data_IF_020575409678
#
_entry.id   IF_020575409678
#
_cell.length_a   1.000
_cell.length_b   1.000
_cell.length_c   1.000
_cell.angle_alpha   90.00
_cell.angle_beta   90.00
_cell.angle_gamma   90.00
#
_symmetry.space_group_name_H-M   'P 1'
#
loop_
_entity.id
_entity.type
_entity.pdbx_description
1 polymer ?
#
# COMPACT_ATOMS: atom_id res chain seq x y z
N UNK A 1 4.86 -25.05 4.16
CA UNK A 1 5.97 -23.21 4.19
C UNK A 1 4.85 -22.40 4.40
N UNK A 2 4.83 -21.67 5.45
CA UNK A 2 3.78 -20.55 5.96
C UNK A 2 3.81 -19.34 5.14
N UNK A 3 2.90 -18.60 4.72
CA UNK A 3 2.68 -17.49 3.58
C UNK A 3 3.74 -16.39 3.99
N UNK A 4 4.28 -16.05 5.60
CA UNK A 4 5.23 -15.48 6.27
C UNK A 4 6.67 -15.75 5.56
N UNK A 5 7.01 -17.11 5.97
CA UNK A 5 8.12 -17.71 5.71
C UNK A 5 8.36 -17.64 4.13
N UNK A 6 7.06 -17.99 3.05
CA UNK A 6 7.06 -17.18 1.20
C UNK A 6 7.72 -16.06 1.01
N UNK A 7 6.94 -15.05 2.05
CA UNK A 7 6.97 -13.78 2.02
C UNK A 7 8.80 -13.23 2.17
N UNK A 8 9.02 -13.63 3.26
CA UNK A 8 10.77 -13.34 3.97
C UNK A 8 11.54 -13.88 2.73
N UNK A 9 11.71 -15.19 2.04
CA UNK A 9 12.27 -15.75 1.58
C UNK A 9 12.34 -15.05 -0.05
N UNK A 10 11.06 -14.29 -0.37
CA UNK A 10 11.45 -13.90 -1.80
C UNK A 10 12.14 -12.39 -1.64
N UNK A 11 11.82 -12.36 -0.03
CA UNK A 11 12.53 -10.78 0.48
C UNK A 11 13.91 -11.17 0.19
N UNK A 12 14.57 -11.97 0.75
CA UNK A 12 16.31 -12.44 0.77
C UNK A 12 16.33 -12.54 -0.47
N UNK A 13 15.82 -13.30 -1.29
CA UNK A 13 16.17 -14.28 -2.43
C UNK A 13 16.27 -13.05 -3.34
N UNK A 14 15.27 -12.16 -3.30
CA UNK A 14 15.06 -11.24 -4.88
C UNK A 14 13.73 -11.91 -5.57
N UNK A 15 13.67 -10.84 -6.81
CA UNK A 15 13.11 -11.73 -7.81
C UNK A 15 14.26 -12.13 -9.24
N UNK A 16 14.03 -13.18 -9.23
CA UNK A 16 14.83 -13.84 -10.81
C UNK A 16 13.50 -13.71 -11.93
N UNK A 17 13.81 -12.72 -12.68
CA UNK A 17 12.71 -12.65 -13.71
C UNK A 17 12.58 -13.80 -14.59
N UNK A 18 13.98 -14.51 -14.77
CA UNK A 18 14.69 -15.27 -15.52
C UNK A 18 13.20 -16.97 -15.67
N UNK A 19 13.45 -16.76 -14.33
CA UNK A 19 12.81 -18.09 -13.81
C UNK A 19 11.42 -18.37 -13.97
N UNK A 20 10.68 -16.73 -14.31
CA UNK A 20 8.83 -16.37 -14.51
C UNK A 20 9.15 -16.21 -15.98
N UNK A 21 10.48 -16.63 -16.71
CA UNK A 21 10.22 -15.99 -18.38
C UNK A 21 10.36 -14.60 -18.74
N UNK A 22 10.62 -13.53 -18.29
CA UNK A 22 10.84 -12.55 -18.13
C UNK A 22 12.24 -12.03 -18.88
N UNK A 23 12.32 -11.06 -19.42
CA UNK A 23 13.99 -10.40 -20.09
C UNK A 23 14.60 -10.07 -18.51
N UNK A 24 16.12 -10.92 -18.55
CA UNK A 24 16.71 -10.75 -17.49
C UNK A 24 17.22 -9.24 -17.16
N UNK A 25 16.73 -8.19 -17.91
CA UNK A 25 17.00 -7.00 -17.38
C UNK A 25 15.20 -6.31 -17.08
N UNK A 26 14.32 -7.05 -16.82
CA UNK A 26 12.91 -6.86 -16.53
C UNK A 26 13.46 -5.97 -15.03
N UNK A 27 12.65 -4.53 -15.07
CA UNK A 27 12.97 -4.16 -13.32
C UNK A 27 11.21 -3.64 -13.50
N UNK A 28 10.70 -3.89 -12.69
CA UNK A 28 8.69 -3.32 -12.54
C UNK A 28 8.92 -1.94 -11.88
N UNK A 29 9.52 -1.80 -11.69
CA UNK A 29 10.29 0.22 -10.97
C UNK A 29 10.36 0.84 -12.26
N UNK A 30 10.62 0.15 -13.80
CA UNK A 30 11.35 0.93 -14.82
C UNK A 30 9.25 1.49 -15.08
N UNK A 31 8.39 0.45 -15.41
CA UNK A 31 6.95 0.78 -15.53
C UNK A 31 6.42 2.11 -15.11
N UNK A 32 7.04 3.36 -14.63
CA UNK A 32 6.57 4.57 -14.07
C UNK A 32 7.83 5.40 -13.97
N UNK A 33 7.41 6.71 -14.91
CA UNK A 33 8.24 7.86 -14.56
C UNK A 33 8.15 8.27 -13.27
N UNK A 34 7.29 8.20 -12.17
CA UNK A 34 7.06 9.40 -11.09
C UNK A 34 7.87 8.40 -10.09
N UNK A 35 8.54 8.58 -9.22
CA UNK A 35 8.71 7.89 -8.38
C UNK A 35 8.66 9.11 -6.59
N UNK A 36 9.11 8.19 -5.63
CA UNK A 36 8.91 9.04 -4.31
C UNK A 36 7.57 9.71 -3.94
N UNK A 37 8.02 10.81 -2.95
CA UNK A 37 7.23 11.81 -2.42
C UNK A 37 6.79 12.30 -3.89
N UNK A 38 7.12 12.47 -4.45
CA UNK A 38 6.95 13.67 -6.14
C UNK A 38 5.49 12.63 -6.47
N UNK A 39 4.91 11.61 -6.30
CA UNK A 39 3.74 10.89 -7.04
C UNK A 39 2.26 11.54 -6.40
N UNK A 40 2.63 11.98 -4.88
CA UNK A 40 1.06 12.58 -4.78
C UNK A 40 1.34 14.26 -4.97
N UNK A 41 0.19 14.62 -5.17
CA UNK A 41 -0.62 16.09 -5.28
C UNK A 41 -0.15 16.61 -4.09
N UNK A 42 1.16 17.91 -3.56
CA UNK A 42 1.73 18.61 -2.57
C UNK A 42 0.15 19.02 -1.78
N UNK A 43 0.11 18.83 -0.75
CA UNK A 43 -0.95 19.03 0.24
C UNK A 43 -2.08 20.28 0.47
N UNK A 44 -1.09 21.52 0.14
CA UNK A 44 -1.52 22.98 0.12
C UNK A 44 -1.76 23.14 -1.47
N UNK A 45 -1.46 22.37 -2.25
CA UNK A 45 -2.21 22.15 -3.92
C UNK A 45 -3.46 21.72 -3.67
N UNK A 46 -3.68 20.66 -3.11
CA UNK A 46 -4.80 19.60 -3.23
C UNK A 46 -5.70 20.07 -2.23
N UNK A 47 -5.43 20.82 -0.98
CA UNK A 47 -6.35 21.30 -0.19
C UNK A 47 -7.21 22.48 -0.88
N UNK A 48 -6.16 23.11 -1.90
CA UNK A 48 -6.86 24.39 -2.35
C UNK A 48 -7.91 23.62 -3.48
N UNK A 49 -7.29 22.88 -4.44
CA UNK A 49 -8.43 21.79 -5.01
C UNK A 49 -9.99 21.65 -4.64
N UNK A 50 -9.70 21.18 -3.35
CA UNK A 50 -10.55 20.61 -2.77
C UNK A 50 -11.53 21.57 -2.02
N UNK A 51 -11.63 22.74 -2.55
CA UNK A 51 -12.75 23.39 -1.49
C UNK A 51 -13.84 23.85 -1.81
N UNK A 52 -13.77 23.32 -3.71
CA UNK A 52 -15.41 23.27 -4.32
C UNK A 52 -16.06 22.14 -3.51
N UNK A 53 -15.94 21.53 -2.72
CA UNK A 53 -16.15 20.15 -2.61
C UNK A 53 -16.85 20.51 -0.69
N UNK A 54 -16.46 22.03 -0.38
CA UNK A 54 -16.70 22.67 1.35
C UNK A 54 -17.92 22.96 0.93
N UNK A 55 -18.77 23.51 -0.11
CA UNK A 55 -20.17 24.16 -0.68
C UNK A 55 -21.26 23.22 -0.22
N UNK A 56 -21.06 21.69 -0.48
CA UNK A 56 -22.39 21.29 -0.22
C UNK A 56 -22.44 20.84 0.90
N UNK A 57 -21.40 20.47 2.26
CA UNK A 57 -21.58 20.02 3.29
C UNK A 57 -22.95 20.82 4.40
N UNK A 58 -23.87 20.85 3.68
CA UNK A 58 -25.30 20.61 4.83
C UNK A 58 -24.84 19.59 5.65
N UNK A 59 -24.71 19.94 7.09
CA UNK A 59 -25.29 19.37 8.45
C UNK A 59 -25.17 17.94 8.05
N UNK A 60 -23.83 16.88 7.89
CA UNK A 60 -23.83 15.41 7.87
C UNK A 60 -22.79 15.21 9.05
N UNK A 61 -23.32 14.62 10.41
CA UNK A 61 -22.74 14.28 10.81
C UNK A 61 -21.67 13.30 11.11
N UNK A 62 -20.92 13.29 9.66
CA UNK A 62 -19.82 12.66 9.26
C UNK A 62 -18.65 13.10 9.27
N UNK A 63 -17.01 12.12 9.00
CA UNK A 63 -15.87 13.04 8.90
C UNK A 63 -15.77 12.97 7.68
N UNK A 64 -15.58 14.16 7.12
CA UNK A 64 -15.85 14.35 5.67
C UNK A 64 -14.09 14.66 5.18
N UNK A 65 -13.94 15.38 4.15
CA UNK A 65 -12.50 14.94 3.08
C UNK A 65 -11.62 15.88 4.29
N UNK A 66 -10.42 15.19 4.69
CA UNK A 66 -9.20 15.54 5.32
C UNK A 66 -8.49 14.24 6.30
N UNK A 67 -9.24 13.43 6.41
CA UNK A 67 -8.57 11.93 7.37
C UNK A 67 -8.29 11.31 6.45
N UNK A 68 -7.51 10.31 6.85
CA UNK A 68 -7.33 9.04 6.09
C UNK A 68 -8.48 8.11 5.43
N UNK A 69 -10.17 8.23 5.82
CA UNK A 69 -10.23 7.42 5.63
C UNK A 69 -11.98 8.16 6.12
N UNK A 70 -12.85 8.32 4.96
CA UNK A 70 -14.14 8.65 5.72
C UNK A 70 -14.81 8.44 6.17
N UNK A 71 -15.42 8.96 7.24
CA UNK A 71 -16.84 8.52 8.16
C UNK A 71 -18.06 8.78 7.92
N UNK A 72 -19.34 7.64 7.07
CA UNK A 72 -20.44 8.40 6.35
C UNK A 72 -21.64 7.62 7.27
N UNK A 73 -22.42 8.42 8.08
CA UNK A 73 -23.57 7.74 9.00
C UNK A 73 -24.61 7.24 7.79
N UNK A 74 -24.41 5.66 8.39
CA UNK A 74 -25.77 4.94 6.97
C UNK A 74 -27.17 5.20 7.33
N UNK A 75 -27.90 4.81 6.71
CA UNK A 75 -29.39 4.85 6.95
C UNK A 75 -30.40 3.86 7.78
N UNK A 76 -28.94 3.03 8.40
CA UNK A 76 -29.45 2.28 9.79
C UNK A 76 -28.93 2.89 10.80
N UNK A 77 -29.75 3.48 12.02
CA UNK A 77 -28.77 3.97 12.67
C UNK A 77 -28.01 3.12 13.68
N UNK A 78 -27.10 3.81 14.10
CA UNK A 78 -25.55 3.30 15.10
C UNK A 78 -24.33 2.39 13.99
N UNK A 79 -24.77 2.60 12.73
CA UNK A 79 -23.50 2.09 12.04
C UNK A 79 -23.64 3.08 10.93
N UNK A 80 -22.11 3.27 10.81
CA UNK A 80 -21.23 4.14 10.17
C UNK A 80 -20.02 3.29 8.52
N UNK A 81 -19.99 4.43 7.49
CA UNK A 81 -19.33 3.03 6.66
C UNK A 81 -18.01 4.49 6.88
N UNK A 82 -16.84 3.05 6.97
CA UNK A 82 -15.56 3.65 6.89
C UNK A 82 -15.03 3.13 5.43
N UNK A 83 -14.64 4.30 5.02
CA UNK A 83 -13.75 3.58 3.54
C UNK A 83 -12.62 4.35 3.44
N UNK A 84 -12.08 3.66 2.15
CA UNK A 84 -10.41 4.53 2.17
C UNK A 84 -10.20 4.17 0.75
N UNK A 85 -9.39 4.92 -0.24
CA UNK A 85 -8.82 4.70 -1.22
C UNK A 85 -7.31 4.88 -1.17
N UNK A 86 -6.22 4.14 -1.75
CA UNK A 86 -5.02 4.90 -2.64
C UNK A 86 -4.52 4.00 -3.55
N UNK A 87 -3.76 4.69 -4.29
CA UNK A 87 -2.92 4.10 -5.09
C UNK A 87 -1.94 4.85 -5.00
N UNK A 88 -0.47 4.07 -5.75
CA UNK A 88 0.77 4.66 -6.42
C UNK A 88 1.24 3.44 -6.96
N UNK A 89 2.66 4.10 -7.34
CA UNK A 89 3.56 3.21 -8.49
C UNK A 89 4.53 2.35 -7.90
N UNK A 90 4.91 1.34 -8.19
CA UNK A 90 5.95 0.28 -7.99
C UNK A 90 6.88 0.62 -7.51
N UNK A 91 7.14 0.22 -6.34
CA UNK A 91 8.33 0.18 -5.28
C UNK A 91 9.14 -0.91 -5.10
N UNK A 92 8.88 -1.60 -5.36
CA UNK A 92 8.97 -2.96 -5.11
C UNK A 92 9.32 -4.01 -6.10
N UNK A 93 10.29 -4.38 -6.90
CA UNK A 93 10.49 -5.20 -8.46
C UNK A 93 9.85 -6.86 -8.46
N UNK A 94 9.57 -7.26 -7.22
CA UNK A 94 8.91 -8.90 -7.25
C UNK A 94 7.40 -8.38 -7.19
N UNK A 95 6.74 -8.71 -8.39
CA UNK A 95 5.51 -8.35 -8.51
C UNK A 95 4.50 -8.93 -7.53
N UNK A 96 4.89 -9.94 -6.92
CA UNK A 96 3.85 -10.58 -5.54
C UNK A 96 4.34 -9.53 -4.43
N UNK A 97 5.26 -9.71 -3.83
CA UNK A 97 5.49 -8.39 -3.25
C UNK A 97 4.94 -7.27 -2.46
N UNK A 98 4.97 -6.82 -4.05
CA UNK A 98 4.50 -5.37 -4.20
C UNK A 98 2.92 -5.62 -4.49
N UNK A 99 2.23 -6.69 -4.75
CA UNK A 99 0.78 -6.70 -4.43
C UNK A 99 0.72 -6.62 -2.86
N UNK A 100 1.54 -7.12 -1.95
CA UNK A 100 1.33 -7.49 -0.96
C UNK A 100 1.17 -6.00 -0.37
N UNK A 101 2.72 -5.38 -0.48
CA UNK A 101 2.38 -3.58 -0.54
C UNK A 101 1.86 -2.86 -0.78
N UNK A 102 0.67 -3.55 -2.04
CA UNK A 102 -0.37 -2.47 -2.24
C UNK A 102 -1.49 -2.56 -1.18
N UNK A 103 -2.04 -4.04 -1.49
CA UNK A 103 -3.08 -4.66 -0.25
C UNK A 103 -2.92 -3.66 1.13
N UNK A 104 -1.51 -3.79 1.85
CA UNK A 104 -1.38 -3.24 3.18
C UNK A 104 -1.62 -1.85 3.20
N UNK A 105 -0.95 -1.16 2.07
CA UNK A 105 -1.09 0.70 2.52
C UNK A 105 -2.70 0.86 2.04
N UNK A 106 -3.19 -0.01 1.40
CA UNK A 106 -4.93 0.06 1.06
C UNK A 106 -5.55 0.22 2.68
N UNK A 107 -5.36 -1.26 3.40
CA UNK A 107 -5.78 -1.09 4.57
C UNK A 107 -5.19 -0.52 5.96
N UNK A 108 -3.93 0.00 5.46
CA UNK A 108 -3.25 1.18 6.65
C UNK A 108 -4.29 2.47 7.13
N UNK A 109 -5.02 2.64 5.90
CA UNK A 109 -5.86 3.97 6.30
C UNK A 109 -7.09 3.25 6.72
N UNK A 110 -7.49 2.13 6.69
CA UNK A 110 -8.58 1.68 7.73
C UNK A 110 -8.15 1.41 9.47
N UNK A 111 -6.78 0.65 9.49
CA UNK A 111 -6.26 1.08 10.94
C UNK A 111 -5.85 2.31 11.38
N UNK A 112 -5.63 3.24 10.80
CA UNK A 112 -5.41 4.24 11.46
C UNK A 112 -6.95 4.99 12.07
N UNK A 113 -7.99 4.67 11.63
CA UNK A 113 -9.26 4.58 12.24
C UNK A 113 -9.61 3.76 13.20
N UNK A 114 -8.83 2.88 13.72
CA UNK A 114 -8.79 2.15 14.58
C UNK A 114 -10.10 0.86 14.41
N UNK A 115 -10.32 0.80 12.59
CA UNK A 115 -10.83 -0.33 12.43
C UNK A 115 -9.72 -1.38 11.95
N UNK A 116 -10.73 -2.63 12.65
CA UNK A 116 -9.30 -4.00 12.22
C UNK A 116 -9.69 -5.08 11.42
N UNK A 117 -10.89 -4.93 11.62
CA UNK A 117 -11.87 -5.77 10.27
C UNK A 117 -12.42 -5.04 9.08
N UNK A 118 -12.37 -5.50 8.05
CA UNK A 118 -12.45 -4.96 6.55
C UNK A 118 -13.05 -5.96 6.37
N UNK A 119 -14.70 -5.42 5.72
CA UNK A 119 -15.71 -6.03 5.37
C UNK A 119 -15.60 -6.29 3.79
N UNK A 120 -14.92 -5.42 3.17
CA UNK A 120 -14.84 -5.45 1.71
C UNK A 120 -13.28 -5.14 1.11
N UNK A 121 -12.89 -5.38 0.11
CA UNK A 121 -11.51 -4.93 -0.69
C UNK A 121 -12.04 -4.57 -2.21
N UNK A 122 -11.64 -3.53 -2.56
CA UNK A 122 -12.13 -3.31 -4.20
C UNK A 122 -10.47 -3.75 -4.94
N UNK A 123 -9.95 -3.85 -5.80
CA UNK A 123 -8.87 -4.07 -6.39
C UNK A 123 -8.58 -3.57 -7.77
N UNK A 124 -7.58 -1.71 -7.84
CA UNK A 124 -7.42 -1.01 -8.71
C UNK A 124 -6.07 -1.07 -9.26
N UNK A 125 -6.33 -1.45 -10.84
CA UNK A 125 -5.08 -2.13 -11.47
C UNK A 125 -5.38 -1.23 -12.97
N UNK A 126 -4.14 -0.17 -13.09
CA UNK A 126 -3.37 -0.06 -14.39
C UNK A 126 -2.36 -0.77 -14.94
N UNK A 127 -2.60 -1.38 -15.93
CA UNK A 127 -1.45 -2.15 -16.57
C UNK A 127 -0.53 -0.76 -17.64
N UNK A 128 0.70 -0.77 -17.78
CA UNK A 128 1.29 -0.38 -18.77
C UNK A 128 1.51 -1.09 -19.43
N UNK A 129 1.06 0.18 -20.48
CA UNK A 129 1.39 -0.46 -22.30
C UNK A 129 2.35 -0.68 -23.28
N UNK A 130 3.66 -0.46 -22.32
CA UNK A 130 4.59 -1.18 -22.46
C UNK A 130 4.74 -2.91 -22.78
N UNK A 131 4.29 -3.43 -21.49
CA UNK A 131 4.46 -4.93 -21.32
C UNK A 131 3.68 -5.42 -22.57
N UNK A 132 4.18 -6.52 -23.09
CA UNK A 132 3.46 -7.49 -23.81
C UNK A 132 2.79 -8.37 -23.39
N UNK A 133 1.60 -8.79 -23.66
CA UNK A 133 0.98 -9.95 -23.64
C UNK A 133 1.53 -10.81 -22.72
N UNK A 134 2.38 -11.20 -22.39
CA UNK A 134 3.10 -12.90 -21.54
C UNK A 134 3.45 -11.70 -20.34
N UNK A 135 4.30 -10.77 -20.75
CA UNK A 135 5.11 -9.87 -19.72
C UNK A 135 3.82 -9.71 -18.23
N UNK A 136 2.67 -9.25 -18.99
CA UNK A 136 1.69 -8.25 -18.24
C UNK A 136 0.84 -9.73 -17.44
N UNK A 137 0.72 -10.74 -18.15
CA UNK A 137 0.24 -12.16 -17.96
C UNK A 137 0.89 -12.47 -16.52
N UNK A 138 1.98 -12.41 -16.85
CA UNK A 138 3.07 -13.12 -15.71
C UNK A 138 3.06 -12.32 -14.30
N UNK A 139 3.27 -10.46 -15.05
CA UNK A 139 3.09 -9.76 -13.64
C UNK A 139 2.01 -9.71 -12.86
N UNK A 140 0.81 -9.57 -13.39
CA UNK A 140 -0.28 -9.48 -13.08
C UNK A 140 -0.89 -10.06 -12.20
N UNK A 141 -0.84 -11.68 -12.79
CA UNK A 141 -1.06 -12.72 -11.81
C UNK A 141 -0.63 -13.16 -10.45
N UNK A 142 0.97 -12.61 -10.29
CA UNK A 142 1.82 -12.07 -9.60
C UNK A 142 1.41 -11.37 -8.39
N UNK A 143 1.03 -10.14 -8.83
CA UNK A 143 0.44 -8.87 -7.89
C UNK A 143 -0.77 -9.64 -7.46
N UNK A 144 -1.68 -9.94 -8.51
CA UNK A 144 -2.99 -10.45 -7.96
C UNK A 144 -2.61 -11.76 -7.03
N UNK A 145 -1.79 -12.22 -7.01
CA UNK A 145 -1.89 -13.29 -6.22
C UNK A 145 -1.30 -13.18 -4.65
N UNK A 146 -0.60 -11.95 -4.39
CA UNK A 146 0.35 -11.05 -3.51
C UNK A 146 -0.56 -10.17 -2.63
N UNK A 147 -1.32 -9.76 -3.42
CA UNK A 147 -2.62 -8.23 -3.47
C UNK A 147 -3.69 -9.68 -2.03
N UNK A 148 -4.19 -11.06 -3.38
CA UNK A 148 -5.17 -11.89 -2.31
C UNK A 148 -4.47 -12.15 -1.07
N UNK A 149 -2.65 -12.44 -1.11
CA UNK A 149 -2.59 -13.51 0.00
C UNK A 149 -2.53 -12.46 1.48
N UNK A 150 -1.72 -10.97 1.23
CA UNK A 150 -2.32 -9.75 2.08
C UNK A 150 -3.79 -9.55 2.65
N UNK A 151 -4.95 -9.85 1.76
CA UNK A 151 -6.18 -9.31 2.05
C UNK A 151 -6.77 -11.15 2.97
N UNK A 152 -5.92 -11.82 2.16
CA UNK A 152 -6.39 -12.98 3.04
C UNK A 152 -6.18 -13.00 4.62
N UNK A 153 -4.95 -13.00 4.99
CA UNK A 153 -4.33 -12.62 5.82
C UNK A 153 -4.83 -11.29 7.34
N UNK A 154 -5.07 -10.39 6.34
CA UNK A 154 -6.12 -9.27 7.17
C UNK A 154 -7.91 -10.09 7.07
N UNK A 155 -7.85 -11.12 6.67
CA UNK A 155 -9.02 -12.01 6.87
C UNK A 155 -11.02 -11.25 6.32
N UNK A 156 -10.28 -10.26 5.07
CA UNK A 156 -11.14 -9.71 4.12
C UNK A 156 -11.15 -10.44 2.75
N UNK A 157 -12.18 -10.16 1.37
CA UNK A 157 -12.00 -10.62 0.69
C UNK A 157 -11.98 -9.22 -0.39
N UNK A 158 -11.23 -9.70 -1.45
CA UNK A 158 -11.70 -8.65 -2.86
C UNK A 158 -12.80 -8.82 -3.78
N UNK A 159 -14.03 -8.24 -3.47
CA UNK A 159 -14.73 -9.06 -4.17
C UNK A 159 -14.98 -8.00 -5.78
N UNK A 160 -14.18 -7.23 -6.40
CA UNK A 160 -14.02 -6.33 -7.16
C UNK A 160 -13.12 -5.88 -7.40
N UNK A 161 -13.59 -5.28 -8.46
CA UNK A 161 -12.12 -4.24 -9.42
C UNK A 161 -12.40 -3.65 -10.31
N UNK A 162 -11.23 -2.72 -10.97
CA UNK A 162 -11.09 -2.43 -12.38
C UNK A 162 -9.76 -2.54 -12.64
N UNK A 163 -9.15 -2.61 -14.05
CA UNK A 163 -8.17 -3.24 -14.63
C UNK A 163 -8.21 -2.58 -16.27
N UNK A 164 -7.57 -1.26 -16.40
CA UNK A 164 -7.63 -0.48 -17.58
C UNK A 164 -5.87 -0.75 -18.21
N UNK A 165 -5.77 0.05 -19.27
CA UNK A 165 -4.14 0.13 -19.35
C UNK A 165 -3.77 1.73 -19.88
N UNK A 166 -2.59 2.26 -19.13
CA UNK A 166 -2.07 3.68 -19.17
C UNK A 166 -0.52 3.38 -19.59
N UNK A 167 0.19 4.51 -19.76
CA UNK A 167 1.58 4.47 -20.26
C UNK A 167 2.21 3.90 -18.62
N UNK A 168 1.76 3.72 -17.64
CA UNK A 168 2.21 3.43 -16.19
C UNK A 168 1.57 2.29 -15.58
N UNK A 169 2.60 1.96 -14.96
CA UNK A 169 1.67 0.54 -13.92
C UNK A 169 1.26 1.59 -12.58
N UNK A 170 0.33 1.63 -12.37
CA UNK A 170 -0.72 2.06 -10.62
C UNK A 170 -1.18 0.80 -10.50
N UNK A 171 -1.13 1.21 -8.72
CA UNK A 171 -1.36 -0.56 -8.13
C UNK A 171 -2.23 0.23 -7.05
N UNK A 172 -3.46 -0.17 -6.42
CA UNK A 172 -4.14 0.83 -5.40
C UNK A 172 -5.24 -0.84 -5.47
N UNK A 173 -6.57 0.32 -4.56
CA UNK A 173 -7.53 -0.12 -3.70
C UNK A 173 -8.39 0.29 -3.24
N UNK A 174 -9.84 -0.22 -2.64
CA UNK A 174 -10.22 0.21 -1.95
C UNK A 174 -10.58 -0.44 -0.65
N UNK A 175 -10.65 -0.33 0.54
CA UNK A 175 -11.21 -0.82 1.82
C UNK A 175 -12.28 0.44 2.40
N UNK A 176 -13.69 -0.99 2.95
CA UNK A 176 -14.54 -0.75 3.08
C UNK A 176 -14.85 -1.69 4.12
N UNK A 177 -15.62 -0.87 5.46
CA UNK A 177 -16.13 -1.55 6.77
C UNK A 177 -17.51 -0.89 7.10
N UNK A 178 -18.17 -1.89 7.89
CA UNK A 178 -19.40 -0.91 8.49
C UNK A 178 -19.18 -0.79 9.60
N UNK A 179 -18.78 -0.31 10.34
CA UNK A 179 -18.30 0.05 11.79
C UNK A 179 -19.61 0.82 12.81
N UNK A 180 -19.62 0.23 13.89
CA UNK A 180 -20.48 1.25 15.01
C UNK A 180 -19.56 2.19 15.89
N UNK A 181 -20.08 3.35 16.50
CA UNK A 181 -19.01 4.41 16.88
C UNK A 181 -18.27 4.22 17.91
N UNK A 182 -18.46 2.94 18.55
CA UNK A 182 -17.85 1.77 19.69
C UNK A 182 -16.16 1.50 18.70
N UNK A 183 -16.27 0.94 17.63
CA UNK A 183 -15.11 0.53 17.04
C UNK A 183 -14.07 1.47 16.29
N UNK A 184 -14.71 3.21 16.37
CA UNK A 184 -14.46 4.04 15.19
C UNK A 184 -13.69 4.84 16.42
N UNK A 185 -12.09 4.92 16.41
CA UNK A 185 -10.99 5.68 17.24
C UNK A 185 -10.92 7.25 16.49
N UNK A 186 -11.78 8.17 16.91
CA UNK A 186 -11.77 9.35 16.84
C UNK A 186 -10.00 10.53 16.92
N UNK A 187 -9.57 10.74 15.36
CA UNK A 187 -8.35 11.50 15.40
C UNK A 187 -8.26 12.60 15.95
N UNK A 188 -9.03 12.90 17.05
CA UNK A 188 -9.02 14.59 17.28
C UNK A 188 -8.78 14.84 18.82
N UNK A 189 -8.76 13.41 19.59
CA UNK A 189 -8.67 13.16 21.26
C UNK A 189 -7.23 13.66 21.74
N UNK A 190 -6.28 14.15 21.23
CA UNK A 190 -4.51 13.81 21.84
C UNK A 190 -4.58 15.34 23.12
N UNK A 191 -4.12 15.03 23.77
CA UNK A 191 -4.31 16.00 25.15
C UNK A 191 -2.67 16.08 25.45
N UNK A 192 -1.79 17.49 25.85
CA UNK A 192 -1.28 17.58 26.55
C UNK A 192 -0.78 16.72 27.47
N UNK A 193 0.59 15.91 27.50
CA UNK A 193 0.80 15.11 28.31
C UNK A 193 1.15 13.70 27.52
N UNK A 194 0.01 13.06 26.31
CA UNK A 194 0.29 12.27 25.80
C UNK A 194 1.47 12.05 24.81
N UNK A 195 2.28 10.82 24.64
CA UNK A 195 3.09 10.32 24.24
C UNK A 195 2.96 10.08 22.41
N UNK A 196 3.89 10.14 22.00
CA UNK A 196 4.13 9.91 20.17
C UNK A 196 4.40 8.34 19.60
N UNK A 197 3.98 7.29 19.40
CA UNK A 197 4.02 6.10 19.13
C UNK A 197 4.35 5.75 17.98
N UNK A 198 5.37 5.38 17.39
CA UNK A 198 5.41 5.14 16.07
C UNK A 198 6.04 3.61 15.89
N UNK A 199 4.70 2.66 14.97
CA UNK A 199 5.03 1.22 14.89
C UNK A 199 5.76 0.73 13.55
N UNK A 200 6.44 1.67 12.88
CA UNK A 200 7.50 0.77 11.78
C UNK A 200 8.26 2.42 11.43
N UNK A 201 9.85 1.78 10.68
CA UNK A 201 10.61 2.64 11.16
C UNK A 201 10.51 3.50 9.76
N UNK A 202 11.03 4.90 9.70
CA UNK A 202 11.25 5.73 8.51
C UNK A 202 12.39 5.60 7.96
N UNK A 203 12.18 6.22 7.12
CA UNK A 203 13.67 5.71 5.57
C UNK A 203 13.05 5.40 4.30
N UNK A 204 12.04 4.85 4.50
CA UNK A 204 11.44 3.90 3.13
C UNK A 204 11.58 4.10 1.68
N UNK A 205 11.85 5.74 1.80
CA UNK A 205 12.40 6.07 -0.06
C UNK A 205 13.89 6.17 0.16
N UNK A 206 14.47 6.23 0.94
CA UNK A 206 15.78 6.51 1.04
C UNK A 206 16.24 5.16 0.73
N UNK A 207 15.73 4.41 1.33
CA UNK A 207 16.02 2.36 1.17
C UNK A 207 15.83 2.28 -0.61
N UNK A 208 14.71 2.31 -0.84
CA UNK A 208 13.98 1.99 -2.24
C UNK A 208 14.89 2.92 -3.57
N UNK A 209 15.12 4.18 -3.22
CA UNK A 209 15.69 5.13 -4.09
C UNK A 209 17.58 4.35 -4.62
N UNK A 210 17.67 4.84 -3.05
CA UNK A 210 19.40 3.51 -3.13
C UNK A 210 19.97 2.64 -3.73
N UNK A 211 18.27 1.48 -3.27
CA UNK A 211 18.33 0.32 -4.46
C UNK A 211 18.49 0.43 -5.64
N UNK A 212 17.33 1.49 -6.07
CA UNK A 212 17.36 1.59 -7.74
C UNK A 212 18.79 1.93 -8.32
N UNK A 213 19.26 3.34 -7.45
CA UNK A 213 20.56 3.49 -8.32
C UNK A 213 21.69 2.30 -8.29
N UNK A 214 21.75 1.26 -7.11
CA UNK A 214 22.67 0.05 -7.26
C UNK A 214 22.09 -0.52 -8.61
N UNK A 215 20.62 -0.87 -8.75
CA UNK A 215 20.21 -1.95 -10.10
C UNK A 215 20.85 -0.98 -11.22
N UNK A 216 20.66 0.11 -11.25
CA UNK A 216 20.73 1.21 -12.27
C UNK A 216 22.19 1.48 -12.69
N UNK A 217 22.92 1.33 -11.80
CA UNK A 217 24.52 1.43 -11.83
C UNK A 217 24.76 3.03 -12.43
N UNK A 218 24.27 3.86 -11.99
CA UNK A 218 23.96 5.41 -12.37
C UNK A 218 25.29 6.51 -11.78
N UNK A 219 25.86 5.67 -10.96
CA UNK A 219 27.50 6.36 -10.47
C UNK A 219 26.71 7.36 -9.32
N UNK A 220 25.57 7.59 -8.38
CA UNK A 220 25.09 7.54 -7.35
C UNK A 220 25.82 7.08 -6.29
N UNK A 221 25.98 5.56 -6.35
CA UNK A 221 26.40 4.53 -4.90
C UNK A 221 27.56 5.17 -4.61
N UNK A 222 28.59 5.72 -6.05
CA UNK A 222 30.21 5.61 -5.81
C UNK A 222 30.08 7.06 -5.69
N UNK A 223 29.28 8.18 -6.27
CA UNK A 223 29.75 9.15 -6.10
C UNK A 223 29.86 9.47 -4.20
N UNK A 224 28.92 9.05 -3.70
CA UNK A 224 28.26 9.03 -2.50
C UNK A 224 28.78 8.70 -1.17
N UNK A 225 29.73 7.37 -1.99
CA UNK A 225 30.68 6.32 -1.08
C UNK A 225 29.60 5.68 -0.31
N UNK A 226 28.68 5.15 -0.84
CA UNK A 226 27.48 4.09 0.02
C UNK A 226 27.76 3.13 -0.03
N UNK A 227 28.03 1.88 1.09
CA UNK A 227 27.84 0.82 1.55
C UNK A 227 26.94 -0.49 0.68
N UNK A 228 26.98 -1.20 -0.46
CA UNK A 228 25.94 -2.04 -1.63
C UNK A 228 25.53 -2.84 -0.13
N UNK A 229 26.03 -3.44 0.47
CA UNK A 229 25.93 -4.12 1.63
C UNK A 229 24.25 -3.50 2.33
N UNK A 230 24.50 -2.65 2.55
CA UNK A 230 24.18 -1.20 3.18
C UNK A 230 22.22 -1.04 2.35
N UNK A 231 23.17 -0.80 1.67
CA UNK A 231 22.17 -0.77 0.40
C UNK A 231 20.93 -1.91 0.60
N UNK A 232 21.04 -3.05 0.00
CA UNK A 232 20.31 -4.34 -0.05
C UNK A 232 19.93 -4.83 1.11
N UNK A 233 20.62 -4.79 2.33
CA UNK A 233 20.11 -4.83 3.91
C UNK A 233 18.59 -4.03 4.08
N UNK A 234 19.15 -2.54 4.07
CA UNK A 234 18.13 -1.48 4.01
C UNK A 234 16.50 -1.67 2.94
N UNK A 235 16.56 -2.08 1.88
CA UNK A 235 15.18 -2.53 0.34
C UNK A 235 14.78 -3.64 1.43
N UNK A 236 15.81 -4.57 1.76
CA UNK A 236 15.15 -5.92 2.74
C UNK A 236 13.90 -5.72 3.69
N UNK A 237 14.91 -4.88 4.50
CA UNK A 237 13.92 -4.61 5.86
C UNK A 237 12.82 -3.44 5.56
N UNK A 238 12.99 -2.60 4.38
CA UNK A 238 12.04 -1.74 4.42
C UNK A 238 10.82 -2.27 3.61
N UNK A 239 11.07 -3.17 2.59
CA UNK A 239 10.29 -4.43 2.09
C UNK A 239 9.61 -5.15 2.80
N UNK A 240 10.13 -5.73 4.21
CA UNK A 240 9.66 -6.36 4.84
C UNK A 240 8.48 -5.73 6.04
N UNK A 241 9.01 -4.35 6.14
CA UNK A 241 7.96 -3.69 6.77
C UNK A 241 6.60 -2.77 5.85
N UNK A 242 6.94 -3.00 4.85
CA UNK A 242 5.59 -1.97 3.58
C UNK A 242 4.40 -3.58 3.69
N UNK A 243 4.88 -4.85 3.80
CA UNK A 243 4.79 -5.86 3.23
C UNK A 243 3.70 -6.37 4.68
N UNK A 244 4.27 -6.02 5.86
CA UNK A 244 3.21 -6.02 7.28
C UNK A 244 2.42 -5.17 7.05
N UNK A 245 1.45 -5.42 7.66
CA UNK A 245 -0.24 -5.28 7.82
C UNK A 245 0.12 -4.25 9.33
N UNK A 246 -0.88 -3.48 9.63
CA UNK A 246 -0.68 -2.89 10.86
C UNK A 246 -1.89 -3.05 11.79
N UNK A 247 -2.49 -4.28 11.20
CA UNK A 247 -3.33 -5.44 12.18
C UNK A 247 -2.45 -6.27 13.01
N UNK A 248 -2.81 -6.47 14.17
CA UNK A 248 -2.03 -7.28 15.25
C UNK A 248 -3.30 -8.38 15.38
N UNK A 249 -2.51 -9.33 15.15
CA UNK A 249 -3.97 -10.90 15.18
C UNK A 249 -3.67 -10.89 16.99
N UNK A 250 -5.05 -10.94 17.83
CA UNK A 250 -5.15 -11.22 18.93
C UNK A 250 -4.54 -12.84 19.02
N UNK A 251 -3.80 -13.17 19.67
CA UNK A 251 -3.76 -14.73 20.22
C UNK A 251 -4.64 -15.13 20.63
N UNK A 252 -5.50 -14.21 21.26
CA UNK A 252 -6.77 -15.14 21.99
C UNK A 252 -7.92 -15.20 21.01
N UNK A 253 -7.64 -15.25 19.93
CA UNK A 253 -9.11 -15.78 18.89
C UNK A 253 -8.54 -17.02 17.94
N UNK A 254 -7.55 -17.30 18.69
CA UNK A 254 -7.37 -18.57 17.56
C UNK A 254 -7.61 -19.86 18.58
N UNK A 255 -8.08 -19.77 19.79
CA UNK A 255 -8.86 -20.94 20.63
C UNK A 255 -10.21 -21.41 20.99
N UNK A 256 -11.23 -20.93 19.98
CA UNK A 256 -12.34 -21.51 20.11
C UNK A 256 -12.56 -22.50 18.81
#
# INVERSE_FOLDING_TARGET
MTLESERIKRILDGFDPVSHGLSPDFILTKLTAMKGCGCKVPRDILLELLKTFDYDAGDTDGVGIGLDSCVVPLRHKGLNLVQTTDFFYPLVDDPYLMGRVTCANVLSDLYTMGIVDCDNMLMLLVVAVDLNAKERDIIVSLFIKGFKDAADSARTRVRGGQTVRCPWLLLGGVASSVATDSEIIKVDRAQPGDVLVLTKPLGGQVAVNSYEWLKKKNGKVEELDLDEKKIIRAYQQVTEQMTRLNRQDDEKSLSD
#
